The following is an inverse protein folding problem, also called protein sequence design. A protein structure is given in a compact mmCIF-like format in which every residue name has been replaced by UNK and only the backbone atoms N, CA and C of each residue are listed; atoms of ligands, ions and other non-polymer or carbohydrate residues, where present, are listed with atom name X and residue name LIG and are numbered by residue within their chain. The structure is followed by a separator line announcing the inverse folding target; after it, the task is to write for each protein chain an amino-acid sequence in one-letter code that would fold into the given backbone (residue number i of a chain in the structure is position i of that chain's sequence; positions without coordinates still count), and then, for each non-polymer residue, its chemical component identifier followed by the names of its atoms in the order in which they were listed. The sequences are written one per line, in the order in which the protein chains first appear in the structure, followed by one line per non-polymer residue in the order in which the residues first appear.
data_IF_096315493753
#
_entry.id   IF_096315493753
#
_cell.length_a   1.000
_cell.length_b   1.000
_cell.length_c   1.000
_cell.angle_alpha   90.00
_cell.angle_beta   90.00
_cell.angle_gamma   90.00
#
_symmetry.space_group_name_H-M   'P 1'
#
loop_
_entity.id
_entity.type
_entity.pdbx_description
1 polymer ?
#
# COMPACT_ATOMS: atom_id res chain seq x y z
N UNK A 1 24.52 -23.67 9.25
CA UNK A 1 24.75 -22.07 8.54
C UNK A 1 23.77 -21.72 8.02
N UNK A 2 23.42 -20.53 9.09
CA UNK A 2 22.04 -19.99 8.96
C UNK A 2 21.77 -18.73 7.73
N UNK A 3 21.26 -18.98 7.00
CA UNK A 3 20.57 -18.57 5.48
C UNK A 3 20.00 -16.95 6.22
N UNK A 4 20.70 -15.96 5.93
CA UNK A 4 20.66 -14.57 6.12
C UNK A 4 19.83 -14.22 4.71
N UNK A 5 18.28 -13.41 5.24
CA UNK A 5 17.52 -12.76 4.45
C UNK A 5 17.68 -11.70 3.95
N UNK A 6 18.12 -11.55 2.78
CA UNK A 6 18.68 -10.13 2.51
C UNK A 6 16.91 -8.82 2.22
N UNK A 7 16.78 -8.26 3.14
CA UNK A 7 15.38 -7.27 3.00
C UNK A 7 16.16 -6.29 1.53
N UNK A 8 15.55 -6.47 0.81
CA UNK A 8 15.41 -5.70 -0.58
C UNK A 8 14.89 -4.52 0.00
N UNK A 9 15.16 -3.28 0.69
CA UNK A 9 14.86 -2.15 0.91
C UNK A 9 14.85 -1.57 -0.35
N UNK A 10 13.23 -1.03 -0.40
CA UNK A 10 12.80 -0.19 -1.83
C UNK A 10 13.72 1.00 -1.50
N UNK A 11 14.87 1.06 -2.13
CA UNK A 11 15.77 2.14 -1.42
C UNK A 11 14.90 3.37 -2.54
N UNK A 12 14.64 4.53 -1.86
CA UNK A 12 14.76 5.68 -2.39
C UNK A 12 15.96 5.77 -3.21
N UNK A 13 15.89 6.39 -4.69
CA UNK A 13 17.11 6.85 -5.29
C UNK A 13 17.67 7.82 -4.22
N UNK A 14 19.38 7.47 -4.48
CA UNK A 14 20.62 8.44 -3.76
C UNK A 14 20.19 9.58 -4.21
N UNK A 15 20.44 10.51 -2.66
CA UNK A 15 20.40 11.91 -2.60
C UNK A 15 21.74 12.27 -3.41
N UNK A 16 21.56 12.69 -4.85
CA UNK A 16 22.27 13.99 -5.44
C UNK A 16 22.99 14.93 -4.67
N UNK A 17 24.43 14.79 -4.35
CA UNK A 17 24.53 15.89 -3.38
C UNK A 17 24.28 17.69 -3.92
N UNK A 18 23.76 18.35 -3.16
CA UNK A 18 23.35 19.41 -3.74
C UNK A 18 24.64 20.75 -3.75
N UNK A 19 24.88 20.99 -4.97
CA UNK A 19 26.73 21.71 -4.86
C UNK A 19 25.79 23.19 -5.09
N UNK A 20 26.19 24.01 -4.25
CA UNK A 20 26.26 25.28 -3.69
C UNK A 20 25.30 26.02 -3.06
N UNK A 21 25.02 26.79 -1.88
CA UNK A 21 24.84 27.44 -1.14
C UNK A 21 24.02 29.01 -1.12
N UNK A 22 23.85 29.11 -2.51
CA UNK A 22 23.24 30.84 -2.60
C UNK A 22 21.90 30.87 -3.51
N UNK A 23 20.93 30.46 -3.16
CA UNK A 23 19.93 30.86 -3.04
C UNK A 23 18.29 29.83 -2.28
N UNK A 24 17.75 30.69 -1.74
CA UNK A 24 17.08 29.90 -1.06
C UNK A 24 16.10 29.14 -1.63
N UNK A 25 16.04 27.75 -1.74
CA UNK A 25 15.37 26.69 -2.19
C UNK A 25 15.31 26.95 -3.77
N UNK A 26 15.97 25.64 -3.77
CA UNK A 26 15.83 25.48 -5.56
C UNK A 26 14.41 24.93 -5.82
N UNK A 27 14.48 25.00 -7.57
CA UNK A 27 12.99 24.61 -8.04
C UNK A 27 12.14 23.74 -7.05
N UNK A 28 10.60 24.44 -7.19
CA UNK A 28 9.82 23.39 -5.77
C UNK A 28 9.51 21.84 -6.64
N UNK A 29 10.11 21.42 -7.52
CA UNK A 29 10.07 20.34 -8.05
C UNK A 29 11.04 18.92 -7.10
N UNK A 30 12.69 20.28 -6.76
CA UNK A 30 13.40 19.11 -5.95
C UNK A 30 13.40 19.49 -4.79
N UNK A 31 12.50 20.19 -3.68
CA UNK A 31 11.92 20.13 -2.62
C UNK A 31 11.56 18.39 -1.53
N UNK A 32 12.45 18.44 -0.78
CA UNK A 32 12.17 17.31 -0.19
C UNK A 32 11.69 17.21 1.32
N UNK A 33 10.35 16.41 1.52
CA UNK A 33 10.12 16.18 3.05
C UNK A 33 10.78 16.02 3.78
N UNK A 34 11.02 16.68 4.45
CA UNK A 34 11.84 16.17 5.89
C UNK A 34 10.92 16.04 7.39
N UNK A 35 11.45 14.22 7.54
CA UNK A 35 10.26 13.62 8.27
C UNK A 35 11.42 13.38 9.46
N UNK A 36 11.09 13.84 10.68
CA UNK A 36 12.28 14.47 12.13
C UNK A 36 11.67 13.91 13.42
N UNK A 37 10.19 13.19 12.99
CA UNK A 37 9.78 12.28 14.56
C UNK A 37 9.37 11.09 14.22
N UNK A 38 9.77 10.25 15.30
CA UNK A 38 9.49 8.92 14.59
C UNK A 38 8.78 8.09 16.12
N UNK A 39 8.05 8.79 16.92
CA UNK A 39 7.73 8.31 18.35
C UNK A 39 6.41 7.86 17.64
N UNK A 40 5.80 7.45 17.05
CA UNK A 40 4.53 6.67 16.99
C UNK A 40 5.02 5.87 15.88
N UNK A 41 5.73 5.19 15.91
CA UNK A 41 6.32 3.89 14.75
C UNK A 41 5.49 2.41 15.06
N UNK A 42 5.35 1.94 14.00
CA UNK A 42 5.26 0.41 14.34
C UNK A 42 5.56 -0.19 13.50
N UNK A 43 6.06 -1.67 13.93
CA UNK A 43 6.42 -2.70 12.61
C UNK A 43 5.18 -3.42 12.28
N UNK A 44 5.29 -3.41 10.73
CA UNK A 44 4.34 -3.83 9.89
C UNK A 44 5.54 -4.75 8.91
N UNK A 45 5.99 -6.24 9.50
CA UNK A 45 6.80 -7.15 8.88
C UNK A 45 6.30 -7.51 7.33
N UNK A 46 5.97 -7.03 6.66
CA UNK A 46 5.57 -7.68 5.30
C UNK A 46 4.67 -6.45 4.61
N UNK A 47 4.94 -4.99 5.56
CA UNK A 47 4.18 -4.15 4.84
C UNK A 47 2.32 -4.12 5.17
N UNK A 48 1.61 -3.52 4.58
CA UNK A 48 -0.08 -2.51 5.18
C UNK A 48 -0.47 -4.74 4.42
N UNK A 49 -1.45 -4.82 5.62
CA UNK A 49 -1.95 -5.92 5.67
C UNK A 49 -3.09 -5.89 4.00
N UNK A 50 -2.64 -7.42 2.84
CA UNK A 50 -2.88 -7.02 1.97
C UNK A 50 -4.61 -7.34 1.73
N UNK A 51 -5.57 -7.62 3.06
CA UNK A 51 -6.90 -7.67 2.89
C UNK A 51 -7.02 -5.75 2.77
N UNK A 52 -6.43 -5.20 3.33
CA UNK A 52 -6.69 -3.68 2.70
C UNK A 52 -6.79 -3.28 1.71
N UNK A 53 -5.50 -3.98 0.64
CA UNK A 53 -5.70 -3.52 -0.38
C UNK A 53 -7.24 -4.50 -1.40
N UNK A 54 -7.27 -5.33 -0.65
CA UNK A 54 -8.05 -6.86 -1.54
C UNK A 54 -9.67 -6.01 -1.34
N UNK A 55 -9.79 -5.50 -0.21
CA UNK A 55 -11.26 -4.94 0.18
C UNK A 55 -11.45 -3.69 -0.84
N UNK A 56 -10.64 -3.18 -0.62
CA UNK A 56 -10.39 -1.52 -1.90
C UNK A 56 -10.97 -1.72 -2.77
N UNK A 57 -10.29 -2.57 -3.63
CA UNK A 57 -10.35 -3.17 -4.51
C UNK A 57 -11.67 -3.94 -5.15
N UNK A 58 -12.54 -4.65 -4.40
CA UNK A 58 -13.56 -5.71 -4.25
C UNK A 58 -14.63 -3.77 -3.99
N UNK A 59 -14.46 -3.47 -3.12
CA UNK A 59 -15.35 -2.53 -3.23
C UNK A 59 -15.75 -1.42 -4.40
N UNK A 60 -14.69 -0.98 -4.89
CA UNK A 60 -14.82 -0.46 -6.34
C UNK A 60 -14.90 -1.13 -7.30
N UNK A 61 -14.97 -2.17 -7.21
CA UNK A 61 -15.64 -3.07 -8.37
C UNK A 61 -17.15 -3.67 -7.77
N UNK A 62 -17.61 -2.94 -6.71
CA UNK A 62 -19.04 -3.46 -6.39
C UNK A 62 -19.44 -4.27 -6.21
N UNK A 63 -18.65 -5.10 -5.72
CA UNK A 63 -18.22 -6.43 -5.13
C UNK A 63 -19.00 -6.72 -3.62
N UNK A 64 -20.42 -5.88 -2.86
CA UNK A 64 -20.59 -6.07 -1.89
C UNK A 64 -20.21 -7.10 -0.84
N UNK A 65 -20.52 -8.31 -1.81
CA UNK A 65 -20.49 -9.88 -0.93
C UNK A 65 -18.75 -10.44 -0.59
N UNK A 66 -17.91 -9.97 -1.22
CA UNK A 66 -16.64 -10.31 -0.83
C UNK A 66 -16.23 -9.17 -0.12
N UNK A 67 -16.55 -8.00 -0.09
CA UNK A 67 -16.15 -7.16 0.69
C UNK A 67 -16.69 -7.67 2.59
N UNK A 68 -17.98 -8.17 2.55
CA UNK A 68 -18.37 -8.06 3.30
C UNK A 68 -17.45 -9.78 3.95
N UNK A 69 -17.31 -10.93 3.13
CA UNK A 69 -16.66 -11.84 3.12
C UNK A 69 -15.45 -11.28 4.43
N UNK A 70 -14.84 -10.85 3.93
CA UNK A 70 -13.45 -10.35 3.85
C UNK A 70 -12.98 -9.70 5.53
N UNK A 71 -14.33 -8.80 5.38
CA UNK A 71 -14.46 -7.81 6.68
C UNK A 71 -14.45 -8.57 8.04
N UNK A 72 -15.07 -10.05 7.71
CA UNK A 72 -15.52 -10.80 8.65
C UNK A 72 -14.61 -11.84 8.91
N UNK A 73 -13.90 -12.31 8.20
CA UNK A 73 -12.68 -13.33 8.07
C UNK A 73 -10.98 -11.87 8.85
N UNK A 74 -11.58 -11.05 8.52
CA UNK A 74 -10.40 -9.77 9.20
C UNK A 74 -11.23 -9.30 10.90
N UNK A 75 -12.17 -9.81 11.11
CA UNK A 75 -12.81 -9.61 12.19
C UNK A 75 -13.22 -8.32 12.83
N UNK A 76 -13.23 -7.69 11.78
CA UNK A 76 -14.09 -6.15 11.41
C UNK A 76 -15.36 -6.31 11.60
N UNK A 77 -16.19 -7.35 11.08
CA UNK A 77 -17.71 -7.72 11.79
C UNK A 77 -17.42 -9.24 12.26
N UNK A 78 -17.95 -8.89 13.58
CA UNK A 78 -18.07 -10.25 14.67
C UNK A 78 -18.78 -11.26 13.88
N UNK A 79 -18.57 -12.73 14.65
CA UNK A 79 -18.97 -13.72 14.26
C UNK A 79 -20.66 -13.52 14.36
N UNK A 80 -21.08 -13.09 15.66
CA UNK A 80 -22.20 -12.81 16.01
C UNK A 80 -22.98 -11.72 15.74
N UNK A 81 -22.61 -10.98 14.67
CA UNK A 81 -23.04 -9.91 14.38
C UNK A 81 -23.93 -10.06 12.45
N UNK A 82 -24.64 -9.63 11.74
CA UNK A 82 -25.40 -10.62 10.75
C UNK A 82 -25.42 -9.23 9.89
N UNK A 83 -25.16 -8.43 9.15
CA UNK A 83 -25.49 -7.08 8.57
C UNK A 83 -25.50 -7.24 7.07
N UNK A 84 -26.06 -6.62 6.19
CA UNK A 84 -26.55 -6.83 4.84
C UNK A 84 -25.40 -6.55 4.22
N UNK A 85 -24.88 -6.61 3.34
CA UNK A 85 -23.43 -6.48 2.33
C UNK A 85 -23.60 -5.31 2.11
N UNK A 86 -24.71 -5.43 1.19
CA UNK A 86 -25.01 -3.99 0.13
C UNK A 86 -24.69 -2.57 1.01
N UNK A 87 -25.45 -2.87 2.50
CA UNK A 87 -25.60 -1.55 4.04
C UNK A 87 -23.78 -1.37 3.97
N UNK A 88 -23.29 -2.52 3.99
CA UNK A 88 -21.81 -2.30 4.48
C UNK A 88 -21.20 -1.82 3.24
N UNK A 89 -21.32 -1.92 1.97
CA UNK A 89 -20.59 -1.40 1.30
C UNK A 89 -21.10 0.20 0.67
N UNK A 90 -22.39 0.82 0.96
CA UNK A 90 -23.14 1.30 0.84
C UNK A 90 -22.13 2.53 2.26
N UNK A 91 -21.73 2.31 3.52
CA UNK A 91 -21.24 2.63 4.35
C UNK A 91 -19.71 2.83 3.98
N UNK A 92 -19.23 2.26 3.30
CA UNK A 92 -17.93 2.32 2.73
C UNK A 92 -17.59 3.13 1.63
N UNK A 93 -18.57 3.40 0.67
CA UNK A 93 -18.14 3.87 -0.63
C UNK A 93 -17.81 5.67 -0.35
N UNK A 94 -18.70 6.40 0.85
CA UNK A 94 -18.38 7.40 0.83
C UNK A 94 -16.66 8.00 1.80
N UNK A 95 -16.40 6.70 2.84
CA UNK A 95 -15.32 6.97 2.58
C UNK A 95 -14.13 7.08 1.64
N UNK A 96 -14.27 6.19 1.26
CA UNK A 96 -13.44 5.73 -0.12
C UNK A 96 -13.61 6.87 -2.03
N UNK A 97 -14.15 7.50 -1.23
CA UNK A 97 -14.22 8.65 -2.74
C UNK A 97 -13.46 8.74 -2.97
N UNK A 98 -12.24 9.12 -2.43
CA UNK A 98 -10.85 10.09 -2.81
C UNK A 98 -10.37 8.57 -4.30
N UNK A 99 -10.83 8.09 -3.86
CA UNK A 99 -10.08 7.16 -4.95
C UNK A 99 -11.04 6.39 -5.81
N UNK A 100 -11.94 6.86 -6.17
CA UNK A 100 -12.87 6.80 -7.19
C UNK A 100 -13.02 8.05 -8.13
N UNK A 101 -12.13 9.25 -8.11
CA UNK A 101 -12.24 10.03 -8.72
C UNK A 101 -10.41 9.39 -9.15
N UNK A 102 -9.95 10.64 -10.46
CA UNK A 102 -8.77 10.86 -11.02
C UNK A 102 -8.05 11.46 -9.85
N UNK A 103 -8.35 13.22 -9.89
CA UNK A 103 -7.68 14.01 -8.50
C UNK A 103 -8.82 14.26 -7.32
N UNK A 104 -8.84 13.97 -6.56
CA UNK A 104 -9.00 14.36 -5.18
C UNK A 104 -8.44 15.74 -4.41
N UNK A 105 -9.55 16.55 -4.17
CA UNK A 105 -9.08 17.59 -3.24
C UNK A 105 -9.68 17.76 -1.99
N UNK A 106 -8.89 17.07 -1.02
CA UNK A 106 -8.82 16.87 0.24
C UNK A 106 -9.52 17.80 1.17
N UNK A 107 -10.82 18.44 1.98
CA UNK A 107 -10.89 19.84 1.92
C UNK A 107 -11.37 19.39 3.63
N UNK A 108 -11.15 20.65 3.88
CA UNK A 108 -12.12 21.03 5.70
C UNK A 108 -13.81 20.28 5.61
N UNK A 109 -14.36 20.99 4.31
CA UNK A 109 -15.37 20.67 4.57
C UNK A 109 -16.05 19.50 4.40
N UNK A 110 -15.35 18.31 3.14
CA UNK A 110 -15.36 17.00 2.61
C UNK A 110 -15.44 16.76 4.39
N UNK A 111 -14.65 16.66 5.38
CA UNK A 111 -13.97 15.67 6.39
C UNK A 111 -15.38 16.03 7.48
N UNK A 112 -15.50 17.30 7.58
CA UNK A 112 -16.59 17.54 8.23
C UNK A 112 -18.32 17.20 8.01
N UNK A 113 -18.20 16.99 6.94
CA UNK A 113 -19.84 16.18 6.33
C UNK A 113 -19.58 14.87 6.42
N UNK A 114 -17.91 14.16 6.17
CA UNK A 114 -18.00 12.54 6.64
C UNK A 114 -17.84 12.66 8.34
N UNK A 115 -17.79 13.42 9.12
CA UNK A 115 -18.18 13.31 10.39
C UNK A 115 -19.59 13.48 10.68
N UNK A 116 -19.77 14.57 10.07
CA UNK A 116 -21.44 14.32 10.51
C UNK A 116 -22.61 13.46 10.00
N UNK A 117 -22.27 12.17 8.81
CA UNK A 117 -22.71 11.71 8.42
C UNK A 117 -22.42 10.26 9.38
N UNK A 118 -21.53 10.34 10.37
CA UNK A 118 -21.25 9.14 11.06
C UNK A 118 -21.69 9.28 12.56
N UNK A 119 -21.82 11.11 12.84
CA UNK A 119 -22.34 11.51 14.10
C UNK A 119 -23.91 11.29 14.51
N UNK A 120 -24.42 11.67 13.26
CA UNK A 120 -25.90 11.44 13.55
C UNK A 120 -26.46 10.18 13.79
N UNK A 121 -27.16 10.17 14.78
CA UNK A 121 -27.56 8.58 15.42
C UNK A 121 -28.61 8.24 14.97
N UNK A 122 -29.44 8.99 13.76
CA UNK A 122 -30.68 8.70 12.88
C UNK A 122 -29.82 8.16 11.43
N UNK A 123 -28.33 8.45 11.21
CA UNK A 123 -27.87 8.00 9.71
C UNK A 123 -27.64 6.56 10.15
N UNK A 124 -28.11 5.69 8.90
CA UNK A 124 -27.52 4.37 8.63
C UNK A 124 -26.51 3.98 9.04
N UNK A 125 -25.53 5.02 8.60
CA UNK A 125 -23.76 4.81 8.66
C UNK A 125 -23.73 5.39 9.99
N UNK A 126 -24.18 5.50 11.15
CA UNK A 126 -23.96 5.23 12.56
C UNK A 126 -24.73 4.39 13.20
N UNK A 127 -25.23 3.81 12.67
CA UNK A 127 -26.46 2.38 13.08
C UNK A 127 -25.00 1.31 13.18
N UNK A 128 -24.40 1.28 11.48
CA UNK A 128 -23.66 0.59 10.68
C UNK A 128 -22.28 0.40 11.70
N UNK A 129 -21.65 1.40 11.51
CA UNK A 129 -20.63 1.92 12.26
C UNK A 129 -20.36 1.37 13.92
N UNK A 130 -21.51 1.14 14.51
CA UNK A 130 -21.57 0.45 15.78
C UNK A 130 -21.80 -0.83 16.08
N UNK A 131 -21.69 -1.37 15.01
CA UNK A 131 -21.43 -2.72 14.71
C UNK A 131 -20.06 -3.18 14.19
N UNK A 132 -19.65 -2.33 13.57
CA UNK A 132 -18.23 -2.62 13.70
C UNK A 132 -17.14 -2.64 14.34
N UNK A 133 -15.97 -3.63 14.55
CA UNK A 133 -15.32 -3.56 15.19
C UNK A 133 -13.72 -3.35 14.73
N UNK A 134 -12.81 -3.04 15.41
CA UNK A 134 -11.44 -2.27 14.86
C UNK A 134 -10.70 -3.10 15.75
N UNK A 135 -10.08 -4.35 14.47
CA UNK A 135 -9.19 -5.60 15.37
C UNK A 135 -7.87 -4.21 15.65
N UNK A 136 -7.31 -4.92 16.83
CA UNK A 136 -6.08 -4.25 17.97
C UNK A 136 -4.72 -4.21 16.75
N UNK A 137 -4.73 -5.00 15.60
CA UNK A 137 -3.90 -5.18 14.44
C UNK A 137 -3.49 -3.68 13.66
N UNK A 138 -5.00 -3.20 13.51
CA UNK A 138 -5.75 -2.18 12.89
C UNK A 138 -5.59 -0.76 13.12
N UNK A 139 -5.35 -0.50 14.44
CA UNK A 139 -5.83 0.42 15.22
C UNK A 139 -4.77 1.27 14.45
N UNK A 140 -3.54 1.17 14.65
CA UNK A 140 -2.58 2.03 14.45
C UNK A 140 -2.16 3.12 12.92
N UNK A 141 -2.78 1.57 11.91
CA UNK A 141 -2.75 1.95 10.95
C UNK A 141 -4.17 2.62 10.71
N UNK A 142 -5.21 2.42 11.15
CA UNK A 142 -6.65 3.36 10.85
C UNK A 142 -5.87 5.06 11.38
N UNK A 143 -5.06 5.06 12.85
CA UNK A 143 -5.13 5.97 13.55
C UNK A 143 -4.20 6.78 12.01
N UNK A 144 -2.81 6.23 11.70
CA UNK A 144 -2.12 7.21 10.54
C UNK A 144 -2.76 7.56 9.38
N UNK A 145 -3.61 6.59 8.86
CA UNK A 145 -4.82 7.00 7.56
C UNK A 145 -5.84 7.74 8.33
N UNK A 146 -6.33 8.14 9.11
CA UNK A 146 -7.06 9.07 9.54
C UNK A 146 -6.29 10.49 10.10
N UNK A 147 -4.84 10.36 10.52
CA UNK A 147 -4.40 11.64 10.31
C UNK A 147 -3.95 12.10 9.43
N UNK A 148 -3.16 11.38 8.40
CA UNK A 148 -2.67 11.57 7.43
C UNK A 148 -4.06 12.48 6.09
N UNK A 149 -4.78 11.77 6.27
CA UNK A 149 -5.91 12.10 5.64
C UNK A 149 -6.76 13.92 6.07
N UNK A 150 -6.21 13.84 7.94
CA UNK A 150 -6.72 15.23 8.65
C UNK A 150 -5.48 16.47 8.41
N UNK A 151 -4.49 15.89 7.45
CA UNK A 151 -3.29 16.44 7.50
C UNK A 151 -3.65 17.28 5.97
N UNK A 152 -3.66 16.44 4.93
CA UNK A 152 -4.03 16.85 3.58
C UNK A 152 -5.38 18.05 3.82
N UNK A 153 -6.59 17.56 4.40
CA UNK A 153 -7.61 18.33 3.84
C UNK A 153 -7.42 19.81 4.98
N UNK A 154 -5.98 20.07 6.07
CA UNK A 154 -5.85 21.26 6.38
C UNK A 154 -4.58 21.68 5.42
N UNK A 155 -4.15 21.06 4.64
CA UNK A 155 -3.31 21.88 3.59
C UNK A 155 -3.92 22.01 1.92
N UNK A 156 -5.22 21.36 1.88
CA UNK A 156 -6.44 21.83 0.76
C UNK A 156 -5.49 21.02 -0.53
N UNK A 157 -4.96 19.76 -0.14
CA UNK A 157 -3.74 19.10 -1.02
C UNK A 157 -4.97 18.34 -2.12
N UNK A 158 -4.68 18.45 -3.22
CA UNK A 158 -5.11 18.02 -4.55
C UNK A 158 -4.54 16.47 -4.90
N UNK A 159 -5.01 15.53 -4.58
CA UNK A 159 -3.85 14.13 -4.71
C UNK A 159 -4.36 13.58 -5.74
N UNK A 160 -3.70 12.58 -6.91
CA UNK A 160 -4.14 11.45 -7.54
C UNK A 160 -4.15 9.99 -6.79
N UNK A 161 -5.31 9.92 -5.77
CA UNK A 161 -5.26 8.91 -4.54
C UNK A 161 -4.95 7.21 -5.10
N UNK A 162 -5.57 7.36 -6.25
CA UNK A 162 -5.92 6.12 -6.99
C UNK A 162 -3.99 5.81 -7.69
N UNK A 163 -3.52 6.41 -7.78
CA UNK A 163 -2.02 6.13 -8.78
C UNK A 163 -1.23 6.23 -7.57
N UNK A 164 -1.31 6.89 -6.21
CA UNK A 164 -0.77 6.14 -4.72
C UNK A 164 -1.08 4.73 -4.49
N UNK A 165 -2.26 4.30 -4.13
CA UNK A 165 -2.65 3.35 -3.91
C UNK A 165 -2.44 2.28 -5.04
N UNK A 166 -2.39 2.37 -6.28
CA UNK A 166 -1.64 1.01 -7.36
C UNK A 166 -0.57 1.35 -6.97
N UNK A 167 0.26 1.83 -6.58
CA UNK A 167 2.10 2.21 -6.64
C UNK A 167 2.63 1.48 -4.95
N UNK A 168 1.78 1.78 -3.67
CA UNK A 168 2.22 1.13 -2.57
C UNK A 168 0.99 0.37 -1.54
N UNK A 169 -0.40 0.38 -2.02
CA UNK A 169 -1.27 -0.63 -1.60
C UNK A 169 -1.02 -2.19 -2.17
N UNK A 170 -0.87 -2.81 -1.00
CA UNK A 170 -0.63 -4.46 -1.82
C UNK A 170 -2.07 -4.96 -1.75
N UNK A 171 -2.43 -5.28 -2.88
CA UNK A 171 -3.62 -6.23 -3.36
C UNK A 171 -4.11 -5.44 -4.13
N UNK A 172 -3.88 -3.82 -4.05
CA UNK A 172 -5.00 -3.13 -4.53
C UNK A 172 -5.19 -3.37 -5.82
N UNK A 173 -4.10 -3.69 -6.67
CA UNK A 173 -4.24 -4.04 -8.19
C UNK A 173 -3.95 -5.81 -7.89
N UNK A 174 -4.91 -6.14 -9.16
CA UNK A 174 -4.81 -7.88 -9.48
C UNK A 174 -3.16 -8.26 -9.97
N UNK A 175 -2.71 -9.05 -8.91
CA UNK A 175 -1.12 -9.32 -9.27
C UNK A 175 -1.85 -10.57 -10.35
N UNK A 176 -1.41 -10.33 -12.00
CA UNK A 176 -1.37 -11.35 -12.75
C UNK A 176 0.07 -12.13 -12.60
N UNK A 177 -0.48 -13.31 -12.68
CA UNK A 177 0.83 -14.86 -12.14
C UNK A 177 1.76 -14.17 -12.83
N UNK A 178 2.33 -13.77 -13.94
CA UNK A 178 3.52 -13.52 -15.07
C UNK A 178 4.32 -12.29 -13.94
N UNK A 179 3.58 -11.31 -13.35
CA UNK A 179 4.14 -10.76 -12.20
C UNK A 179 5.45 -11.05 -11.45
N UNK A 180 4.87 -12.39 -10.85
CA UNK A 180 5.68 -13.16 -9.62
C UNK A 180 6.75 -14.13 -10.28
N UNK A 181 7.02 -14.24 -12.04
CA UNK A 181 8.16 -15.21 -12.44
C UNK A 181 9.21 -14.20 -12.62
N UNK A 182 8.84 -12.92 -13.17
CA UNK A 182 9.49 -12.35 -13.66
C UNK A 182 10.56 -11.49 -12.51
N UNK A 183 10.43 -11.90 -11.17
CA UNK A 183 11.55 -11.17 -10.00
C UNK A 183 12.60 -12.69 -10.22
N UNK A 184 12.06 -13.81 -10.77
CA UNK A 184 13.13 -15.10 -10.07
C UNK A 184 13.84 -15.57 -11.31
N UNK A 185 13.79 -14.93 -12.20
CA UNK A 185 14.39 -15.71 -13.97
C UNK A 185 15.14 -14.17 -14.23
N UNK A 186 16.10 -13.80 -13.62
CA UNK A 186 17.71 -13.47 -13.59
C UNK A 186 18.77 -14.56 -14.81
N UNK A 187 18.98 -14.46 -15.77
CA UNK A 187 19.49 -15.67 -16.78
C UNK A 187 20.86 -15.90 -16.02
N UNK A 188 21.34 -16.48 -15.63
CA UNK A 188 22.56 -16.92 -15.18
C UNK A 188 23.18 -17.05 -15.92
N UNK A 189 24.36 -16.15 -15.91
CA UNK A 189 26.05 -16.23 -16.70
C UNK A 189 26.14 -17.51 -17.13
N UNK A 190 25.92 -17.84 -18.49
CA UNK A 190 27.22 -19.11 -18.96
C UNK A 190 28.49 -19.25 -18.71
N UNK A 191 28.71 -20.17 -17.62
CA UNK A 191 29.58 -21.00 -17.62
C UNK A 191 30.45 -21.27 -19.14
N UNK A 192 31.69 -20.68 -19.37
CA UNK A 192 32.03 -21.50 -20.51
C UNK A 192 33.05 -22.36 -19.96
N UNK A 193 32.90 -23.52 -20.69
CA UNK A 193 33.21 -24.62 -21.00
C UNK A 193 34.99 -24.53 -21.29
N UNK A 194 35.72 -25.13 -20.16
CA UNK A 194 37.42 -25.25 -20.48
C UNK A 194 37.82 -26.32 -21.30
N UNK A 195 38.06 -25.78 -22.79
CA UNK A 195 38.88 -26.71 -23.45
C UNK A 195 40.04 -27.20 -22.95
N UNK A 196 40.39 -28.14 -22.70
CA UNK A 196 42.16 -28.70 -22.57
C UNK A 196 41.75 -30.12 -23.33
N UNK A 197 42.81 -30.06 -24.27
CA UNK A 197 43.39 -31.06 -24.61
C UNK A 197 43.67 -31.59 -26.29
N UNK A 198 44.36 -31.00 -26.87
CA UNK A 198 44.68 -31.45 -27.82
C UNK A 198 45.73 -32.84 -27.94
N UNK A 199 45.73 -33.80 -28.90
CA UNK A 199 46.99 -34.77 -28.80
C UNK A 199 47.45 -34.98 -30.03
N UNK A 200 48.64 -34.52 -30.18
CA UNK A 200 49.47 -35.34 -31.46
C UNK A 200 51.13 -35.30 -31.07
N UNK A 201 51.51 -36.14 -31.04
CA UNK A 201 53.03 -35.90 -31.16
C UNK A 201 53.87 -37.61 -30.44
N UNK A 202 53.64 -38.42 -31.65
CA UNK A 202 54.74 -39.82 -31.79
C UNK A 202 56.03 -39.59 -31.73
N UNK A 203 56.38 -40.53 -30.93
CA UNK A 203 58.19 -40.51 -31.46
C UNK A 203 59.04 -41.73 -30.36
N UNK A 204 58.94 -42.69 -29.97
CA UNK A 204 60.02 -44.01 -30.24
C UNK A 204 60.78 -44.24 -29.40
N UNK A 205 61.13 -45.61 -29.37
CA UNK A 205 62.25 -46.36 -28.50
C UNK A 205 62.84 -46.28 -27.43
N UNK A 206 63.27 -47.77 -26.53
CA UNK A 206 63.71 -48.85 -27.17
C UNK A 206 63.50 -49.57 -26.12
#
# INVERSE_FOLDING_TARGET
MPTRIRATSGCLPPVQDAEDPEEDGGPVGSWRLGVLDFGTVDRLPGGLPRPVGDSLRMALEGDAAGVYGLLREENFVKESIDLDPDEVLDYLLPIIEPTQVEEFTFTRGWIRDQAARIADPRSPAHQLGRQLNLPPSYVLIHRVTLSTIGVLCQLGATVRMRDELDTWLPGFLVETAEAADATEAAPGEAEEPDEAGEPEGETVQA
#
